data_IF_107604848628
#
_entry.id   IF_107604848628
#
_cell.length_a   1.000
_cell.length_b   1.000
_cell.length_c   1.000
_cell.angle_alpha   90.00
_cell.angle_beta   90.00
_cell.angle_gamma   90.00
#
_symmetry.space_group_name_H-M   'P 1'
#
loop_
_entity.id
_entity.type
_entity.pdbx_description
1 polymer ?
#
# COMPACT_ATOMS: atom_id res chain seq x y z
N UNK A 1 -10.03 -28.98 26.40
CA UNK A 1 -10.11 -27.73 26.76
C UNK A 1 -9.46 -27.27 28.33
N UNK A 2 -8.61 -28.59 28.85
CA UNK A 2 -7.72 -28.28 29.77
C UNK A 2 -6.36 -27.75 29.54
N UNK A 3 -5.99 -27.50 28.23
CA UNK A 3 -5.03 -26.29 27.80
C UNK A 3 -5.12 -25.12 27.74
N UNK A 4 -6.79 -24.88 27.60
CA UNK A 4 -6.94 -23.41 27.26
C UNK A 4 -7.12 -23.03 28.73
N UNK A 5 -7.91 -24.15 29.86
CA UNK A 5 -7.76 -23.21 30.80
C UNK A 5 -6.57 -22.89 31.70
N UNK A 6 -5.62 -23.88 31.33
CA UNK A 6 -4.35 -23.74 32.60
C UNK A 6 -3.76 -22.25 31.67
N UNK A 7 -3.99 -22.37 30.31
CA UNK A 7 -3.17 -20.89 29.84
C UNK A 7 -3.97 -19.66 30.56
N UNK A 8 -4.89 -19.85 29.86
CA UNK A 8 -5.71 -18.69 30.96
C UNK A 8 -5.59 -18.10 31.96
N UNK A 9 -5.98 -19.26 32.81
CA UNK A 9 -5.36 -18.94 34.35
C UNK A 9 -3.85 -18.57 34.40
N UNK A 10 -2.87 -18.94 33.95
CA UNK A 10 -1.40 -19.15 33.80
C UNK A 10 -1.06 -17.90 33.59
N UNK A 11 -1.67 -17.24 32.72
CA UNK A 11 -1.51 -15.49 31.82
C UNK A 11 -2.63 -14.49 32.41
N UNK A 12 -3.39 -14.64 33.60
CA UNK A 12 -4.46 -13.94 33.65
C UNK A 12 -5.17 -13.36 32.91
N UNK A 13 -5.26 -14.19 31.93
CA UNK A 13 -6.40 -13.39 30.86
C UNK A 13 -7.90 -13.31 30.98
N UNK A 14 -8.33 -11.75 31.14
CA UNK A 14 -9.61 -12.02 31.41
C UNK A 14 -10.49 -12.31 29.83
N UNK A 15 -11.80 -12.63 29.65
CA UNK A 15 -12.46 -12.55 28.49
C UNK A 15 -13.90 -12.02 28.64
N UNK A 16 -13.89 -11.34 27.56
CA UNK A 16 -15.67 -10.19 27.15
C UNK A 16 -16.19 -11.10 25.66
N UNK A 17 -16.94 -11.83 26.35
CA UNK A 17 -18.05 -11.76 25.13
C UNK A 17 -18.68 -10.71 24.51
N UNK A 18 -18.85 -11.35 23.42
CA UNK A 18 -19.32 -9.99 22.58
C UNK A 18 -20.64 -10.51 22.05
N UNK A 19 -21.52 -11.34 23.17
CA UNK A 19 -22.91 -11.39 23.17
C UNK A 19 -23.67 -11.27 24.47
N UNK A 20 -24.75 -12.31 24.18
CA UNK A 20 -24.89 -12.46 25.83
C UNK A 20 -24.82 -13.05 26.67
N UNK A 21 -23.05 -13.58 26.59
CA UNK A 21 -22.87 -14.54 27.42
C UNK A 21 -23.31 -16.24 27.54
N UNK A 22 -23.91 -16.15 26.83
CA UNK A 22 -24.86 -17.66 26.68
C UNK A 22 -24.89 -18.43 25.28
N UNK A 23 -23.32 -17.93 24.59
CA UNK A 23 -23.03 -19.04 23.71
C UNK A 23 -22.31 -20.48 23.57
N UNK A 24 -23.12 -21.02 22.83
CA UNK A 24 -23.26 -22.60 22.82
C UNK A 24 -21.53 -22.83 22.57
N UNK A 25 -20.83 -23.83 23.38
CA UNK A 25 -19.76 -24.54 23.54
C UNK A 25 -19.70 -26.18 23.33
N UNK A 26 -19.72 -26.26 21.95
CA UNK A 26 -19.41 -27.86 21.91
C UNK A 26 -18.60 -27.65 20.78
N UNK A 27 -17.82 -29.03 20.45
CA UNK A 27 -16.43 -29.83 20.06
C UNK A 27 -15.83 -29.13 18.89
N UNK A 28 -17.19 -28.79 17.83
CA UNK A 28 -16.80 -28.02 16.64
C UNK A 28 -16.70 -26.76 16.29
N UNK A 29 -17.21 -25.90 17.45
CA UNK A 29 -17.52 -24.48 17.62
C UNK A 29 -16.75 -23.74 19.22
N UNK A 30 -16.15 -24.50 19.68
CA UNK A 30 -15.56 -24.49 21.30
C UNK A 30 -14.39 -23.03 21.10
N UNK A 31 -14.48 -22.85 19.67
CA UNK A 31 -13.48 -21.80 19.72
C UNK A 31 -13.63 -20.06 19.33
N UNK A 32 -15.15 -20.43 19.34
CA UNK A 32 -16.05 -18.76 18.89
C UNK A 32 -16.09 -17.96 19.51
N UNK A 33 -16.57 -18.43 20.94
CA UNK A 33 -16.49 -17.25 22.31
C UNK A 33 -15.48 -18.04 23.19
N UNK A 34 -14.52 -17.51 23.41
CA UNK A 34 -13.46 -17.68 24.53
C UNK A 34 -14.03 -17.25 26.20
N UNK A 35 -14.72 -16.45 26.23
CA UNK A 35 -15.43 -15.98 27.50
C UNK A 35 -16.36 -16.95 28.18
N UNK A 36 -17.36 -17.58 27.00
CA UNK A 36 -18.37 -18.18 27.31
C UNK A 36 -17.60 -19.88 27.79
N UNK A 37 -16.55 -20.41 26.43
CA UNK A 37 -15.83 -21.40 26.70
C UNK A 37 -15.18 -21.53 28.45
N UNK A 38 -14.38 -20.34 28.37
CA UNK A 38 -13.81 -20.48 29.76
C UNK A 38 -15.08 -19.93 31.38
N UNK A 39 -15.86 -19.66 30.70
CA UNK A 39 -17.24 -19.79 31.65
C UNK A 39 -17.87 -21.10 31.73
N UNK A 40 -17.95 -21.85 30.70
CA UNK A 40 -18.12 -23.36 30.76
C UNK A 40 -17.40 -23.73 31.30
N UNK A 41 -15.88 -24.12 31.50
CA UNK A 41 -14.48 -24.57 31.79
C UNK A 41 -14.51 -24.54 33.62
N UNK A 42 -14.96 -23.13 34.37
CA UNK A 42 -15.57 -23.20 35.65
C UNK A 42 -16.69 -24.29 35.80
N UNK A 43 -17.95 -23.72 35.39
CA UNK A 43 -19.02 -24.36 35.75
C UNK A 43 -19.12 -26.07 35.99
N UNK A 44 -17.82 -26.86 34.71
CA UNK A 44 -18.02 -27.45 34.76
C UNK A 44 -16.69 -28.36 36.28
N UNK A 45 -16.67 -27.62 36.79
CA UNK A 45 -15.76 -27.40 38.29
C UNK A 45 -14.28 -27.82 38.11
N UNK A 46 -14.02 -26.95 36.85
CA UNK A 46 -12.38 -26.75 37.09
C UNK A 46 -11.90 -25.42 37.64
N UNK A 47 -11.20 -25.90 38.63
CA UNK A 47 -10.80 -25.23 40.19
C UNK A 47 -9.33 -24.25 39.37
N UNK A 48 -9.37 -22.98 39.29
CA UNK A 48 -8.05 -21.96 39.29
C UNK A 48 -7.16 -22.18 39.54
N UNK A 49 -7.40 -22.71 41.35
CA UNK A 49 -6.15 -22.42 42.30
C UNK A 49 -5.44 -23.83 42.25
N UNK A 50 -6.30 -24.58 41.34
CA UNK A 50 -5.44 -25.86 41.43
C UNK A 50 -4.97 -25.76 40.02
N UNK A 51 -4.22 -24.81 39.09
CA UNK A 51 -3.34 -24.92 38.19
C UNK A 51 -1.75 -24.56 38.67
N UNK A 52 -1.39 -25.64 38.87
CA UNK A 52 0.40 -25.54 38.74
C UNK A 52 1.07 -24.02 38.65
N UNK A 53 1.57 -23.20 39.34
CA UNK A 53 2.05 -22.30 38.45
C UNK A 53 3.78 -22.81 37.89
N UNK A 54 4.27 -22.25 36.80
CA UNK A 54 5.06 -22.71 36.22
C UNK A 54 6.37 -22.86 36.96
N UNK A 55 6.90 -24.47 36.58
CA UNK A 55 7.72 -24.99 36.79
C UNK A 55 9.38 -24.28 36.52
N UNK A 56 10.10 -23.91 37.07
CA UNK A 56 11.74 -23.63 37.20
C UNK A 56 12.14 -23.63 35.32
N UNK A 57 11.55 -22.33 34.89
CA UNK A 57 12.41 -21.76 33.46
C UNK A 57 12.44 -19.89 33.57
N UNK A 58 10.78 -20.23 33.18
CA UNK A 58 10.19 -18.77 33.36
C UNK A 58 10.08 -17.68 33.99
N UNK A 59 10.52 -18.31 35.37
CA UNK A 59 10.10 -17.41 36.75
C UNK A 59 11.17 -16.39 37.47
N UNK A 60 12.35 -16.37 36.65
CA UNK A 60 13.09 -15.33 36.78
C UNK A 60 13.23 -14.05 36.52
N UNK A 61 12.21 -13.20 35.56
CA UNK A 61 12.53 -12.44 34.79
C UNK A 61 11.96 -11.13 35.53
N UNK A 62 11.02 -11.48 36.56
CA UNK A 62 10.14 -10.16 37.47
C UNK A 62 11.18 -9.58 38.58
N UNK A 63 11.94 -10.16 39.45
CA UNK A 63 13.34 -9.82 40.39
C UNK A 63 14.12 -9.04 40.01
N UNK A 64 14.49 -8.30 38.66
CA UNK A 64 15.97 -7.90 38.56
C UNK A 64 15.87 -6.09 38.54
N UNK A 65 14.77 -6.10 38.93
CA UNK A 65 14.06 -4.38 38.47
C UNK A 65 14.65 -3.87 40.01
N UNK A 66 15.39 -3.87 40.97
CA UNK A 66 16.07 -3.15 42.30
C UNK A 66 17.73 -3.81 42.26
N UNK A 67 18.32 -3.09 42.21
CA UNK A 67 19.88 -3.28 42.92
C UNK A 67 21.33 -2.96 42.10
N UNK A 68 22.23 -1.95 42.22
CA UNK A 68 22.98 -1.56 41.74
C UNK A 68 24.19 -2.12 41.87
N UNK A 69 25.31 -2.09 40.77
CA UNK A 69 26.82 -2.02 40.89
C UNK A 69 27.26 -3.61 40.00
N UNK A 70 28.69 -3.48 39.57
CA UNK A 70 29.77 -3.80 38.53
C UNK A 70 30.01 -5.21 38.53
N UNK A 71 29.91 -6.27 37.66
CA UNK A 71 31.76 -6.81 36.87
C UNK A 71 31.65 -7.88 37.62
N UNK A 72 32.90 -8.75 36.43
CA UNK A 72 32.64 -8.66 35.69
C UNK A 72 32.83 -10.79 34.46
N UNK A 73 33.15 -10.70 33.35
CA UNK A 73 33.58 -11.99 32.60
C UNK A 73 33.08 -13.53 32.58
N UNK A 74 32.27 -13.56 31.63
CA UNK A 74 32.74 -14.80 31.01
C UNK A 74 31.52 -15.37 29.48
N UNK A 75 32.11 -15.39 28.51
CA UNK A 75 31.33 -15.81 27.10
C UNK A 75 30.69 -16.97 26.93
N UNK A 76 29.89 -17.62 26.78
CA UNK A 76 29.78 -18.74 26.30
C UNK A 76 28.42 -18.28 24.64
N UNK A 77 28.98 -18.64 23.76
CA UNK A 77 28.14 -18.16 22.63
C UNK A 77 27.53 -19.76 22.52
N UNK A 78 25.81 -19.66 22.95
CA UNK A 78 25.27 -20.68 21.93
C UNK A 78 23.93 -19.71 20.81
N UNK A 79 24.45 -20.33 19.69
CA UNK A 79 23.27 -20.07 18.62
C UNK A 79 21.87 -20.85 19.19
N UNK A 80 20.85 -19.33 19.59
CA UNK A 80 19.89 -19.19 19.19
C UNK A 80 18.63 -18.84 18.28
N UNK A 81 18.13 -19.60 17.84
CA UNK A 81 16.90 -19.12 16.24
C UNK A 81 16.07 -18.10 17.16
N UNK A 82 16.23 -16.99 16.90
CA UNK A 82 15.31 -15.84 16.97
C UNK A 82 14.19 -16.07 16.60
N UNK A 83 13.07 -16.63 17.51
CA UNK A 83 11.15 -16.37 17.42
C UNK A 83 11.36 -15.14 17.85
N UNK A 84 11.79 -14.44 17.02
CA UNK A 84 11.60 -12.85 17.29
C UNK A 84 9.52 -12.46 17.59
N UNK A 85 9.15 -12.39 19.09
CA UNK A 85 7.84 -11.95 19.40
C UNK A 85 7.10 -11.08 18.74
N UNK A 86 6.76 -11.03 17.97
CA UNK A 86 6.44 -9.24 16.72
C UNK A 86 5.05 -8.88 17.70
N UNK A 87 5.32 -8.20 18.59
CA UNK A 87 4.35 -7.42 18.51
C UNK A 87 3.15 -6.96 17.96
N UNK A 88 2.04 -7.00 17.56
CA UNK A 88 1.06 -6.72 16.44
C UNK A 88 1.58 -5.04 16.73
N UNK A 89 2.02 -4.59 16.06
CA UNK A 89 1.47 -3.05 16.23
C UNK A 89 0.28 -2.39 15.69
N UNK A 90 -0.38 -1.70 16.85
CA UNK A 90 -1.70 -1.29 16.55
C UNK A 90 -1.17 0.62 15.69
N UNK A 91 -1.83 0.52 15.16
CA UNK A 91 -1.67 2.31 14.59
C UNK A 91 -2.94 2.64 14.93
N UNK A 92 -2.49 4.00 15.34
CA UNK A 92 -3.73 4.97 15.17
C UNK A 92 -3.80 5.34 13.79
N UNK A 93 -5.39 6.29 13.34
CA UNK A 93 -5.47 5.77 12.16
C UNK A 93 -5.39 7.41 11.30
N UNK A 94 -5.02 7.80 12.43
CA UNK A 94 -4.58 9.45 11.64
C UNK A 94 -2.87 9.65 11.43
N UNK A 95 -2.05 8.99 12.52
CA UNK A 95 -1.08 8.56 12.67
C UNK A 95 -0.68 7.68 10.84
N UNK A 96 -1.53 6.41 10.94
CA UNK A 96 -1.12 6.00 9.94
C UNK A 96 -1.62 6.88 8.25
N UNK A 97 -2.50 7.35 8.42
CA UNK A 97 -2.86 8.30 7.44
C UNK A 97 -1.69 9.33 7.62
N UNK A 98 -1.29 10.46 8.20
CA UNK A 98 -0.39 11.44 8.34
C UNK A 98 0.85 10.79 7.57
N UNK A 99 1.39 9.26 7.46
CA UNK A 99 2.42 8.74 7.20
C UNK A 99 1.89 8.31 5.68
N UNK A 100 1.27 8.31 5.36
CA UNK A 100 1.16 8.09 3.65
C UNK A 100 0.59 9.60 3.13
N UNK A 101 0.27 10.41 4.19
CA UNK A 101 0.23 11.69 3.64
C UNK A 101 1.63 12.12 3.03
N UNK A 102 2.66 12.49 4.29
CA UNK A 102 4.25 12.52 4.25
C UNK A 102 4.90 11.68 2.79
N UNK A 103 4.36 10.93 2.67
CA UNK A 103 5.27 9.78 1.43
C UNK A 103 4.63 10.45 0.40
N UNK A 104 3.38 11.01 -0.07
CA UNK A 104 2.84 11.64 -1.19
C UNK A 104 3.61 12.68 -1.64
N UNK A 105 4.30 13.79 -0.57
CA UNK A 105 4.54 15.20 -0.08
C UNK A 105 6.09 14.56 -0.90
N UNK A 106 6.68 13.66 -0.21
CA UNK A 106 7.94 13.05 -0.44
C UNK A 106 8.27 12.77 -2.03
N UNK A 107 7.29 12.11 -2.10
CA UNK A 107 7.47 11.39 -3.46
C UNK A 107 7.31 12.71 -4.68
N UNK A 108 6.03 13.56 -4.54
CA UNK A 108 6.41 14.63 -5.44
C UNK A 108 7.60 15.51 -5.46
N UNK A 109 8.25 16.23 -3.89
CA UNK A 109 9.58 16.48 -4.16
C UNK A 109 10.41 15.60 -4.85
N UNK A 110 10.60 14.27 -4.88
CA UNK A 110 11.95 13.38 -5.69
C UNK A 110 11.32 13.76 -6.74
N UNK A 111 10.11 13.49 -7.21
CA UNK A 111 9.55 14.09 -8.94
C UNK A 111 10.52 15.34 -9.59
N UNK A 112 10.47 15.83 -8.55
CA UNK A 112 11.05 17.79 -9.04
C UNK A 112 12.06 17.31 -9.14
N UNK A 113 13.15 16.58 -8.44
CA UNK A 113 14.92 16.42 -8.08
C UNK A 113 15.00 15.70 -9.93
N UNK A 114 14.14 14.43 -9.96
CA UNK A 114 14.47 13.65 -11.09
C UNK A 114 13.93 14.31 -12.26
N UNK A 115 12.99 15.73 -12.46
CA UNK A 115 12.39 16.13 -13.96
C UNK A 115 13.76 17.41 -14.04
N UNK A 116 14.73 17.61 -13.09
CA UNK A 116 15.92 18.40 -13.71
C UNK A 116 16.55 19.44 -12.41
N UNK A 117 15.64 19.64 -11.72
CA UNK A 117 15.30 20.42 -10.73
C UNK A 117 16.86 20.19 -9.52
N UNK A 118 17.67 21.77 -9.12
CA UNK A 118 18.66 21.58 -8.21
C UNK A 118 18.31 20.88 -6.75
N UNK A 119 18.70 19.56 -6.46
CA UNK A 119 18.24 19.40 -5.49
C UNK A 119 18.55 19.63 -3.91
N UNK A 120 19.42 20.64 -4.22
CA UNK A 120 20.40 21.37 -2.68
C UNK A 120 19.07 22.82 -2.43
N UNK A 121 18.52 23.15 -3.87
CA UNK A 121 17.40 24.44 -3.50
C UNK A 121 15.94 23.60 -2.48
N UNK A 122 15.88 22.32 -3.49
CA UNK A 122 14.63 21.30 -2.42
C UNK A 122 14.69 20.64 -1.63
N UNK A 123 16.14 20.30 -0.68
CA UNK A 123 16.15 20.32 0.68
C UNK A 123 15.94 21.34 1.45
N UNK A 124 16.11 22.92 1.11
CA UNK A 124 15.98 23.83 1.78
C UNK A 124 14.49 24.25 2.15
N UNK A 125 14.00 24.03 1.32
CA UNK A 125 12.12 24.33 1.27
C UNK A 125 11.27 22.92 2.05
N UNK A 126 11.32 23.80 3.91
CA UNK A 126 10.04 22.97 4.12
C UNK A 126 9.09 22.28 3.45
N UNK A 127 8.65 20.84 4.62
CA UNK A 127 7.53 20.11 3.59
C UNK A 127 6.35 20.72 3.85
N UNK A 128 5.67 21.71 3.01
CA UNK A 128 4.43 22.13 3.16
C UNK A 128 3.52 21.71 3.14
N UNK A 129 3.66 21.11 1.83
CA UNK A 129 2.21 20.51 1.26
C UNK A 129 2.45 19.52 -0.27
N UNK A 130 1.73 19.41 -0.72
CA UNK A 130 1.62 18.76 -2.02
C UNK A 130 1.67 20.06 -2.99
N UNK A 131 2.64 20.25 -3.85
CA UNK A 131 2.40 21.77 -4.64
C UNK A 131 3.69 21.07 -6.02
N UNK A 132 2.50 21.35 -7.23
CA UNK A 132 2.91 21.03 -8.56
C UNK A 132 4.31 22.18 -9.20
N UNK A 133 5.28 21.74 -9.30
CA UNK A 133 6.61 22.49 -9.69
C UNK A 133 5.75 23.66 -11.24
N UNK A 134 5.03 24.24 -11.15
CA UNK A 134 4.55 25.28 -12.78
C UNK A 134 5.80 25.52 -13.81
N UNK A 135 6.96 24.80 -13.54
CA UNK A 135 7.82 25.28 -14.30
C UNK A 135 8.45 24.29 -15.65
N UNK A 136 7.60 22.98 -15.13
CA UNK A 136 7.84 21.83 -15.86
C UNK A 136 7.11 21.75 -17.42
N UNK A 137 8.25 20.94 -18.21
CA UNK A 137 8.46 21.49 -19.90
C UNK A 137 7.22 20.02 -20.57
N UNK A 138 6.36 21.15 -20.79
CA UNK A 138 5.27 20.06 -21.81
C UNK A 138 6.23 19.36 -22.76
N UNK A 139 6.13 18.37 -22.97
CA UNK A 139 6.98 17.29 -23.95
C UNK A 139 6.06 16.77 -24.57
N UNK A 140 5.99 15.89 -26.01
CA UNK A 140 5.40 14.82 -26.70
C UNK A 140 5.72 13.58 -25.48
N UNK A 141 4.59 12.79 -25.25
CA UNK A 141 4.81 11.50 -24.41
C UNK A 141 5.61 10.53 -26.08
N UNK A 142 7.00 10.05 -25.69
CA UNK A 142 7.88 9.18 -26.54
C UNK A 142 8.47 8.37 -25.53
N UNK A 143 8.19 6.72 -26.28
CA UNK A 143 8.98 5.65 -25.33
C UNK A 143 10.16 5.85 -25.27
N UNK A 144 10.83 6.34 -26.24
CA UNK A 144 12.48 6.90 -25.95
C UNK A 144 12.98 7.26 -24.15
N UNK A 145 11.94 8.47 -24.32
CA UNK A 145 11.81 9.36 -23.09
C UNK A 145 11.24 8.20 -21.88
N UNK A 146 10.35 7.76 -22.62
CA UNK A 146 9.37 6.76 -21.17
C UNK A 146 10.86 5.67 -20.29
N UNK A 147 11.68 4.81 -21.56
CA UNK A 147 12.35 4.29 -21.12
C UNK A 147 13.43 5.12 -20.60
N UNK A 148 13.80 5.82 -20.62
CA UNK A 148 15.22 6.93 -19.63
C UNK A 148 14.49 7.01 -18.68
N UNK A 149 13.30 7.51 -18.27
CA UNK A 149 12.76 7.77 -16.93
C UNK A 149 12.16 6.64 -16.30
N UNK A 150 12.04 5.55 -16.78
CA UNK A 150 11.25 4.22 -16.17
C UNK A 150 11.86 4.00 -14.71
N UNK A 151 13.04 4.20 -14.95
CA UNK A 151 13.83 3.73 -13.56
C UNK A 151 14.10 4.54 -12.51
N UNK A 152 13.53 5.90 -12.88
CA UNK A 152 13.36 6.74 -11.77
C UNK A 152 11.78 6.48 -11.31
N UNK A 153 11.06 5.74 -12.04
CA UNK A 153 9.32 5.62 -11.57
C UNK A 153 9.83 4.12 -10.29
N UNK A 154 10.65 3.28 -11.08
CA UNK A 154 10.77 2.51 -10.37
C UNK A 154 11.34 2.62 -8.98
N UNK A 155 12.71 3.30 -9.01
CA UNK A 155 13.16 3.91 -7.79
C UNK A 155 11.70 4.88 -6.73
N UNK A 156 11.21 5.47 -7.39
CA UNK A 156 10.13 6.14 -6.33
C UNK A 156 8.99 4.77 -6.11
N UNK A 157 8.61 4.38 -7.33
CA UNK A 157 7.92 3.11 -6.48
C UNK A 157 8.31 1.98 -5.45
N UNK A 158 9.72 2.03 -5.15
CA UNK A 158 10.39 1.22 -4.07
C UNK A 158 10.51 1.80 -3.10
N UNK A 159 10.99 2.83 -3.03
CA UNK A 159 11.20 4.10 -1.57
C UNK A 159 9.59 4.40 -1.14
N UNK A 160 8.70 4.63 -2.14
CA UNK A 160 7.06 4.19 -1.28
C UNK A 160 6.70 2.88 -0.64
N UNK A 161 7.05 1.93 -1.39
CA UNK A 161 6.89 0.46 -1.37
C UNK A 161 7.35 0.32 0.48
N UNK A 162 9.07 0.23 0.44
CA UNK A 162 9.70 0.46 1.67
C UNK A 162 9.31 0.91 2.83
N UNK A 163 9.31 2.18 2.53
CA UNK A 163 8.59 3.45 3.44
C UNK A 163 7.56 3.23 3.94
N UNK A 164 5.90 2.20 2.99
CA UNK A 164 5.03 2.01 3.83
C UNK A 164 5.24 1.32 5.21
N UNK A 165 3.96 1.49 5.77
CA UNK A 165 3.95 1.05 7.61
C UNK A 165 3.80 -0.40 7.25
N UNK A 166 4.58 -1.13 8.13
CA UNK A 166 4.20 -2.37 8.10
C UNK A 166 5.07 -3.60 6.79
N UNK A 167 5.75 -2.57 5.87
CA UNK A 167 5.96 -3.60 4.69
C UNK A 167 6.66 -4.66 5.38
N UNK A 168 7.87 -4.54 6.09
CA UNK A 168 8.43 -5.69 6.90
C UNK A 168 7.84 -6.68 7.61
N UNK A 169 6.17 -6.39 7.66
CA UNK A 169 5.34 -7.59 8.47
C UNK A 169 5.29 -8.45 7.46
N UNK A 170 5.18 -8.23 5.68
CA UNK A 170 4.54 -9.19 4.57
C UNK A 170 5.55 -10.25 4.45
N UNK A 171 5.12 -11.07 3.87
CA UNK A 171 6.12 -12.10 3.34
C UNK A 171 6.94 -11.80 2.06
N UNK A 172 7.76 -12.58 1.38
CA UNK A 172 8.34 -11.92 0.75
C UNK A 172 7.84 -11.84 -0.98
N UNK A 173 6.96 -11.91 -1.20
CA UNK A 173 6.14 -12.84 -2.25
C UNK A 173 4.56 -11.67 -2.05
N UNK A 174 4.18 -11.04 -1.01
CA UNK A 174 3.38 -9.95 -0.85
C UNK A 174 4.28 -9.19 -1.30
N UNK A 175 5.41 -8.64 -0.60
CA UNK A 175 6.22 -6.75 -0.59
C UNK A 175 6.34 -7.47 -2.73
N UNK A 176 6.99 -8.61 -3.01
CA UNK A 176 6.83 -8.70 -4.63
C UNK A 176 5.49 -7.92 -5.04
N UNK A 177 4.45 -8.87 -4.90
CA UNK A 177 2.78 -8.63 -5.08
C UNK A 177 2.80 -6.81 -5.31
N UNK A 178 2.99 -6.24 -4.08
CA UNK A 178 3.13 -4.84 -3.34
C UNK A 178 3.87 -4.04 -4.12
N UNK A 179 4.99 -4.42 -4.74
CA UNK A 179 6.26 -3.64 -5.30
C UNK A 179 5.07 -3.31 -7.02
N UNK A 180 5.38 -4.56 -7.13
CA UNK A 180 4.18 -4.56 -8.80
C UNK A 180 3.39 -3.55 -8.46
N UNK A 181 2.22 -4.11 -7.68
CA UNK A 181 1.27 -2.80 -8.01
C UNK A 181 1.09 -1.51 -7.59
N UNK A 182 2.16 -1.24 -6.66
CA UNK A 182 2.78 0.48 -6.53
C UNK A 182 3.46 0.80 -7.45
N UNK A 183 4.06 -0.04 -8.63
CA UNK A 183 4.89 0.36 -9.75
C UNK A 183 3.59 0.96 -10.92
N UNK A 184 2.81 0.17 -11.24
CA UNK A 184 1.57 0.16 -11.90
C UNK A 184 0.86 1.61 -11.41
N UNK A 185 0.36 1.61 -10.09
CA UNK A 185 0.05 2.66 -9.65
C UNK A 185 0.09 3.85 -9.58
N UNK A 186 1.67 4.29 -9.28
CA UNK A 186 2.57 5.07 -9.55
C UNK A 186 2.41 5.83 -10.79
N UNK A 187 2.59 4.97 -12.31
CA UNK A 187 2.12 5.03 -13.38
C UNK A 187 0.71 5.59 -13.55
N UNK A 188 -0.13 5.36 -13.07
CA UNK A 188 -1.68 5.48 -13.11
C UNK A 188 -1.83 6.69 -12.25
N UNK A 189 -2.19 6.59 -10.94
CA UNK A 189 -2.49 7.48 -10.26
C UNK A 189 -2.04 8.53 -9.71
N UNK A 190 -0.63 8.19 -10.10
CA UNK A 190 0.65 10.02 -9.50
C UNK A 190 0.12 10.61 -11.28
N UNK A 191 0.50 9.76 -12.14
CA UNK A 191 0.39 10.96 -13.04
C UNK A 191 -1.26 11.23 -13.26
N UNK A 192 -1.79 10.77 -12.64
CA UNK A 192 -3.98 11.32 -12.80
C UNK A 192 -3.57 12.27 -11.61
N UNK A 193 -3.36 12.36 -10.52
CA UNK A 193 -3.26 12.66 -9.68
C UNK A 193 -2.31 14.47 -9.81
N UNK A 194 -1.07 14.36 -10.96
CA UNK A 194 -0.17 15.51 -11.01
C UNK A 194 -1.05 16.30 -12.09
N UNK A 195 -1.74 15.30 -13.32
CA UNK A 195 -2.81 16.07 -14.27
C UNK A 195 -3.43 17.31 -14.24
N UNK A 196 -4.37 16.78 -12.86
CA UNK A 196 -4.82 17.38 -12.14
C UNK A 196 -4.69 18.63 -11.29
N UNK A 197 -3.82 18.66 -10.64
CA UNK A 197 -3.14 19.82 -9.67
C UNK A 197 -2.45 20.72 -10.42
N UNK A 198 -1.79 19.84 -11.72
CA UNK A 198 -0.79 20.78 -12.64
C UNK A 198 -2.22 21.80 -13.56
N UNK A 199 -2.95 21.23 -13.87
CA UNK A 199 -4.56 22.02 -14.40
C UNK A 199 -5.01 21.51 -16.21
N UNK A 200 -3.18 20.37 -16.07
CA UNK A 200 -4.01 20.25 -17.78
C UNK A 200 -5.27 19.34 -18.46
N UNK A 201 -5.70 18.68 -17.34
CA UNK A 201 -6.89 18.08 -17.64
C UNK A 201 -7.76 19.06 -18.61
N UNK A 202 -7.62 20.46 -18.12
CA UNK A 202 -8.89 21.77 -18.47
C UNK A 202 -8.54 21.82 -19.82
N UNK A 203 -7.49 21.67 -20.35
CA UNK A 203 -7.14 21.48 -21.65
C UNK A 203 -6.75 20.23 -22.57
N UNK A 204 -7.44 18.96 -21.84
CA UNK A 204 -7.65 17.90 -22.35
C UNK A 204 -6.03 17.42 -22.67
N UNK A 205 -5.42 17.58 -21.86
CA UNK A 205 -4.08 17.04 -21.72
C UNK A 205 -3.82 15.99 -20.74
N UNK A 206 -3.44 14.38 -21.09
CA UNK A 206 -3.12 13.69 -19.80
C UNK A 206 -1.42 13.71 -19.69
N UNK A 207 -0.93 14.08 -18.41
CA UNK A 207 0.43 13.99 -18.32
C UNK A 207 1.00 12.76 -17.37
N UNK A 208 1.73 11.78 -18.57
CA UNK A 208 2.20 10.68 -17.85
C UNK A 208 3.23 10.77 -16.94
N UNK A 209 4.30 9.61 -17.30
CA UNK A 209 5.51 9.85 -16.26
C UNK A 209 6.33 10.97 -16.15
N UNK A 210 7.15 11.95 -15.73
CA UNK A 210 7.54 12.96 -15.86
C UNK A 210 7.25 14.43 -16.60
N UNK A 211 6.21 14.38 -16.55
CA UNK A 211 5.29 15.24 -17.31
C UNK A 211 5.13 14.81 -18.63
N UNK A 212 5.43 13.99 -19.20
CA UNK A 212 5.23 13.82 -20.69
C UNK A 212 3.69 14.03 -21.15
N UNK A 213 3.35 14.23 -22.03
CA UNK A 213 1.89 14.82 -22.58
C UNK A 213 1.66 14.17 -23.64
N UNK A 214 0.11 13.56 -23.52
CA UNK A 214 -0.62 13.63 -24.71
C UNK A 214 -1.94 14.05 -24.45
N UNK A 215 -2.36 14.21 -25.89
CA UNK A 215 -3.70 14.87 -25.97
C UNK A 215 -4.23 13.54 -25.91
N UNK A 216 -5.97 13.95 -25.75
CA UNK A 216 -6.80 13.14 -25.14
C UNK A 216 -7.72 13.00 -26.22
N UNK A 217 -8.14 14.44 -26.55
CA UNK A 217 -9.66 14.75 -27.13
C UNK A 217 -9.34 15.32 -28.69
N UNK A 218 -8.02 15.73 -28.82
CA UNK A 218 -7.69 15.99 -30.11
C UNK A 218 -6.30 14.95 -30.28
N UNK A 219 -6.22 14.61 -31.42
CA UNK A 219 -5.28 13.82 -31.95
C UNK A 219 -3.66 14.63 -32.34
N UNK A 220 -3.21 15.37 -31.82
CA UNK A 220 -2.45 16.31 -32.52
C UNK A 220 -1.02 16.19 -31.86
N UNK A 221 -0.65 15.61 -30.67
CA UNK A 221 0.27 15.98 -29.74
C UNK A 221 0.63 14.58 -29.14
N UNK A 222 1.70 14.20 -28.71
CA UNK A 222 1.75 12.81 -28.07
C UNK A 222 1.56 11.54 -28.69
N UNK A 223 1.27 11.70 -29.80
CA UNK A 223 1.06 10.32 -30.76
C UNK A 223 1.46 9.81 -31.55
N UNK A 224 2.76 10.91 -32.04
CA UNK A 224 4.18 10.86 -33.37
C UNK A 224 4.33 8.97 -32.90
N UNK A 225 4.51 8.85 -34.68
CA UNK A 225 5.19 7.23 -34.85
C UNK A 225 7.21 7.38 -34.57
N UNK A 226 6.97 6.16 -33.62
CA UNK A 226 8.35 6.05 -33.24
C UNK A 226 8.61 4.41 -33.22
N UNK A 227 9.66 4.35 -34.14
CA UNK A 227 10.34 3.02 -34.58
C UNK A 227 9.23 2.25 -35.38
N UNK A 228 8.88 1.14 -35.15
CA UNK A 228 7.98 0.21 -34.80
C UNK A 228 6.25 0.19 -34.31
N UNK A 229 6.36 0.88 -33.65
CA UNK A 229 5.33 1.65 -33.24
C UNK A 229 4.22 3.25 -33.72
N UNK A 230 3.75 2.55 -34.92
CA UNK A 230 3.08 3.32 -35.47
C UNK A 230 1.63 4.60 -34.67
N UNK A 231 1.81 5.85 -35.46
CA UNK A 231 0.52 6.94 -34.62
C UNK A 231 -0.57 5.75 -34.44
N UNK A 232 -1.39 5.19 -35.40
CA UNK A 232 -2.61 4.39 -35.62
C UNK A 232 -2.31 3.55 -34.70
N UNK A 233 -1.36 2.87 -34.64
CA UNK A 233 -1.35 1.98 -33.05
C UNK A 233 -0.86 2.35 -31.73
N UNK A 234 -0.85 3.58 -31.56
CA UNK A 234 -0.67 4.48 -29.96
C UNK A 234 -2.38 4.42 -30.09
N UNK A 235 -3.15 5.37 -31.20
CA UNK A 235 -3.95 5.86 -31.15
C UNK A 235 -5.06 4.66 -31.06
N UNK A 236 -4.95 3.61 -31.41
CA UNK A 236 -6.28 2.37 -30.84
C UNK A 236 -5.72 1.39 -29.87
N UNK A 237 -4.27 1.45 -29.31
CA UNK A 237 -3.55 0.95 -28.44
C UNK A 237 -3.77 1.53 -27.08
N UNK A 238 -3.34 2.76 -26.91
CA UNK A 238 -2.82 3.37 -26.01
C UNK A 238 -3.62 4.88 -25.40
N UNK A 239 -4.43 5.23 -26.61
CA UNK A 239 -5.57 6.40 -26.07
C UNK A 239 -6.71 6.05 -25.60
N UNK A 240 -6.99 4.47 -25.94
CA UNK A 240 -8.25 4.16 -25.26
C UNK A 240 -8.17 4.19 -23.70
N UNK A 241 -7.40 3.85 -23.38
CA UNK A 241 -6.39 3.32 -21.62
C UNK A 241 -6.11 4.71 -20.81
N UNK A 242 -5.75 5.68 -21.79
CA UNK A 242 -5.54 7.01 -21.14
C UNK A 242 -6.53 8.22 -20.91
N UNK A 243 -7.79 7.73 -22.50
CA UNK A 243 -9.04 8.14 -22.55
C UNK A 243 -10.12 7.71 -20.85
N UNK A 244 -9.60 6.29 -20.66
CA UNK A 244 -10.81 5.86 -19.40
C UNK A 244 -9.56 6.28 -18.16
N UNK A 245 -8.32 6.46 -18.02
CA UNK A 245 -8.14 7.14 -16.66
C UNK A 245 -8.40 8.48 -16.82
N UNK A 246 -8.46 9.31 -17.68
CA UNK A 246 -8.82 10.80 -17.36
C UNK A 246 -10.10 10.52 -17.10
N UNK A 247 -11.17 10.32 -18.10
CA UNK A 247 -13.16 9.99 -17.51
C UNK A 247 -13.11 9.41 -16.36
N UNK A 248 -12.50 8.32 -15.56
CA UNK A 248 -12.58 7.59 -14.48
C UNK A 248 -11.78 8.31 -13.60
N UNK A 249 -10.71 8.77 -13.60
CA UNK A 249 -9.84 8.97 -12.66
C UNK A 249 -10.07 10.91 -12.36
N UNK A 250 -9.38 11.19 -13.35
CA UNK A 250 -8.86 12.39 -13.33
C UNK A 250 -10.22 13.97 -13.32
N UNK A 251 -11.06 13.45 -14.20
CA UNK A 251 -12.26 14.24 -13.77
C UNK A 251 -13.03 13.99 -12.85
N UNK A 252 -13.06 12.97 -12.07
CA UNK A 252 -13.65 12.91 -10.81
C UNK A 252 -12.72 13.43 -9.31
N UNK A 253 -12.01 13.27 -9.86
CA UNK A 253 -10.88 13.76 -8.72
C UNK A 253 -10.88 15.28 -8.63
N UNK A 254 -10.89 15.70 -10.12
CA UNK A 254 -11.34 17.16 -10.21
C UNK A 254 -12.48 17.85 -9.90
N UNK A 255 -13.64 17.53 -9.92
CA UNK A 255 -14.74 17.35 -9.85
C UNK A 255 -14.79 17.19 -8.36
N UNK A 256 -14.12 16.32 -7.58
CA UNK A 256 -14.23 16.39 -5.93
C UNK A 256 -13.72 17.67 -5.69
N UNK A 257 -12.55 18.21 -6.12
CA UNK A 257 -11.26 18.95 -5.67
C UNK A 257 -10.72 18.03 -4.93
N UNK A 258 -9.95 17.19 -5.04
CA UNK A 258 -9.95 16.32 -4.33
C UNK A 258 -8.25 16.95 -3.70
N UNK A 259 -8.18 16.68 -2.39
CA UNK A 259 -7.10 16.93 -1.72
C UNK A 259 -5.37 15.61 -1.78
N UNK A 260 -4.56 16.07 -0.87
CA UNK A 260 -3.58 15.47 -0.73
C UNK A 260 -3.63 14.15 -0.07
N UNK A 261 -4.48 14.66 1.11
CA UNK A 261 -4.75 13.81 1.95
C UNK A 261 -5.83 12.42 1.96
N UNK A 262 -6.49 13.00 1.20
CA UNK A 262 -7.90 12.00 0.38
C UNK A 262 -7.02 11.12 -0.91
N UNK A 263 -6.60 12.14 -1.41
CA UNK A 263 -5.48 10.79 -2.42
C UNK A 263 -4.40 10.09 -1.60
N UNK A 264 -4.06 10.30 -0.76
CA UNK A 264 -2.88 9.17 -0.27
C UNK A 264 -3.93 8.01 0.42
N UNK A 265 -5.12 8.37 0.98
CA UNK A 265 -6.08 7.43 1.33
C UNK A 265 -6.44 6.48 0.26
N UNK A 266 -6.91 7.19 -0.96
CA UNK A 266 -7.26 6.37 -1.60
C UNK A 266 -6.22 5.55 -2.74
N UNK A 267 -5.19 6.23 -3.22
CA UNK A 267 -3.64 5.46 -3.12
C UNK A 267 -3.58 4.38 -2.40
N UNK A 268 -3.97 4.78 -1.18
CA UNK A 268 -3.60 3.85 -0.22
C UNK A 268 -4.42 2.19 -0.37
N UNK A 269 -5.89 2.65 -0.48
CA UNK A 269 -6.49 1.34 -0.35
C UNK A 269 -6.84 0.91 -1.87
N UNK A 270 -6.18 1.36 -2.91
CA UNK A 270 -6.08 1.19 -4.10
C UNK A 270 -5.00 -0.14 -3.81
N UNK A 271 -3.54 0.20 -3.62
CA UNK A 271 -2.49 -0.75 -3.34
C UNK A 271 -3.17 -2.00 -2.64
N UNK A 272 -4.08 -2.22 -2.12
CA UNK A 272 -4.68 -3.51 -0.95
C UNK A 272 -5.91 -4.22 -2.49
N UNK A 273 -6.74 -3.09 -3.01
CA UNK A 273 -7.82 -3.72 -3.53
C UNK A 273 -7.15 -4.18 -5.08
N UNK A 274 -5.93 -3.77 -5.40
CA UNK A 274 -5.01 -4.10 -6.77
C UNK A 274 -4.33 -5.86 -6.07
N UNK A 275 -3.88 -5.87 -5.30
CA UNK A 275 -2.61 -6.76 -4.91
C UNK A 275 -3.46 -7.53 -4.12
N UNK A 276 -4.96 -7.85 -3.79
CA UNK A 276 -5.40 -8.16 -3.18
C UNK A 276 -5.83 -9.64 -3.84
N UNK A 277 -6.24 -10.33 -4.71
CA UNK A 277 -6.21 -10.92 -6.11
C UNK A 277 -5.16 -12.37 -5.27
N UNK A 278 -3.59 -11.65 -5.77
CA UNK A 278 -2.38 -12.36 -6.14
C UNK A 278 -1.75 -12.13 -3.99
N UNK A 279 -2.30 -11.72 -3.54
CA UNK A 279 -1.93 -11.74 -1.65
C UNK A 279 -1.94 -13.20 -1.10
N UNK A 280 -1.15 -13.76 -0.24
CA UNK A 280 -1.03 -14.38 0.53
C UNK A 280 -2.52 -14.37 1.30
N UNK A 281 -3.29 -15.47 1.98
CA UNK A 281 -4.27 -15.44 3.05
C UNK A 281 -3.65 -14.49 4.51
N UNK A 282 -2.73 -14.24 4.69
CA UNK A 282 -2.26 -13.40 5.84
C UNK A 282 -1.68 -12.00 5.13
N UNK A 283 -1.61 -12.13 3.82
CA UNK A 283 -1.32 -10.77 3.05
C UNK A 283 -3.09 -9.74 3.31
N UNK A 284 -3.61 -10.55 2.21
CA UNK A 284 -5.30 -10.64 2.65
C UNK A 284 -5.78 -9.77 3.73
N UNK A 285 -5.18 -10.38 5.09
CA UNK A 285 -6.10 -9.92 6.40
C UNK A 285 -5.59 -8.30 6.23
N UNK A 286 -4.03 -8.28 6.20
CA UNK A 286 -3.57 -7.13 6.54
C UNK A 286 -3.69 -5.94 5.47
N UNK A 287 -3.79 -6.48 4.49
CA UNK A 287 -4.70 -5.89 3.33
C UNK A 287 -5.83 -4.96 3.72
N UNK A 288 -6.79 -6.19 4.24
CA UNK A 288 -8.22 -5.21 4.89
C UNK A 288 -7.96 -4.76 6.04
N UNK A 289 -6.81 -4.55 7.09
CA UNK A 289 -6.47 -3.88 8.16
C UNK A 289 -6.14 -2.13 7.80
N UNK A 290 -5.45 -2.13 6.98
CA UNK A 290 -4.96 -1.17 6.02
C UNK A 290 -5.89 -0.41 5.53
N UNK A 291 -6.68 -1.47 4.43
CA UNK A 291 -8.29 -0.44 4.78
C UNK A 291 -9.01 0.35 5.28
N UNK A 292 -9.26 -0.14 5.90
CA UNK A 292 -9.99 -0.11 7.72
C UNK A 292 -9.62 1.36 8.17
N UNK A 293 -8.30 0.94 8.46
CA UNK A 293 -7.32 2.40 8.95
C UNK A 293 -7.32 3.82 7.98
N UNK A 294 -7.46 3.68 6.72
CA UNK A 294 -8.11 4.25 5.60
C UNK A 294 -9.26 5.12 5.49
N UNK A 295 -10.14 4.13 6.07
CA UNK A 295 -11.83 4.24 5.61
C UNK A 295 -11.48 4.96 7.51
N UNK A 296 -11.21 4.57 8.63
CA UNK A 296 -11.38 5.65 9.84
C UNK A 296 -10.50 6.93 9.49
N UNK A 297 -9.61 7.19 8.81
CA UNK A 297 -8.59 8.09 8.86
C UNK A 297 -9.27 9.34 7.87
N UNK A 298 -9.99 8.57 7.00
CA UNK A 298 -10.82 9.44 6.43
C UNK A 298 -12.45 10.34 6.95
N UNK A 299 -12.53 9.46 7.96
CA UNK A 299 -13.58 9.69 8.47
C UNK A 299 -13.39 10.75 10.20
N UNK A 300 -12.02 10.99 10.00
CA UNK A 300 -11.87 11.08 11.49
C UNK A 300 -11.80 12.64 11.70
N UNK A 301 -12.54 13.26 11.41
CA UNK A 301 -13.11 14.40 11.07
C UNK A 301 -12.34 15.81 10.43
N UNK A 302 -11.73 15.15 9.83
CA UNK A 302 -10.51 16.76 8.66
C UNK A 302 -12.12 16.97 7.50
N UNK A 303 -12.71 16.71 7.60
CA UNK A 303 -14.19 17.46 6.73
C UNK A 303 -15.47 18.50 8.14
N UNK A 304 -15.73 19.25 7.10
CA UNK A 304 -16.68 20.51 8.17
C UNK A 304 -17.75 19.81 8.72
N UNK A 305 -18.55 19.14 8.07
CA UNK A 305 -19.52 18.02 8.47
C UNK A 305 -19.79 16.60 8.14
N UNK A 306 -20.69 15.82 8.70
CA UNK A 306 -21.12 14.17 8.44
C UNK A 306 -21.40 14.01 7.15
N UNK A 307 -22.35 14.96 7.21
CA UNK A 307 -22.76 14.83 5.36
C UNK A 307 -22.08 14.78 4.25
N UNK A 308 -21.20 16.11 4.23
CA UNK A 308 -19.66 15.99 3.83
C UNK A 308 -19.29 14.98 3.47
N UNK A 309 -18.71 14.60 4.87
CA UNK A 309 -17.91 13.78 5.25
C UNK A 309 -18.59 12.21 4.18
N UNK A 310 -19.61 11.51 4.81
CA UNK A 310 -20.41 10.45 4.64
C UNK A 310 -20.21 10.29 2.83
N UNK A 311 -20.99 11.52 1.83
CA UNK A 311 -20.62 11.61 0.45
C UNK A 311 -19.44 12.20 0.17
N UNK A 312 -18.61 12.19 0.49
CA UNK A 312 -17.15 12.39 -0.26
C UNK A 312 -16.38 10.83 -0.28
N UNK A 313 -16.39 10.48 1.32
CA UNK A 313 -15.75 9.51 1.26
C UNK A 313 -16.24 7.76 0.07
N UNK A 314 -17.78 8.26 0.26
CA UNK A 314 -18.57 7.35 -0.61
C UNK A 314 -18.14 7.24 -2.17
N UNK A 315 -17.67 8.78 -2.83
CA UNK A 315 -17.54 8.95 -4.03
C UNK A 315 -15.94 8.99 -4.30
N UNK A 316 -15.08 8.40 -3.03
CA UNK A 316 -13.73 8.22 -2.95
C UNK A 316 -13.55 6.79 -3.33
N UNK A 317 -14.36 5.78 -2.90
CA UNK A 317 -14.35 4.69 -3.03
C UNK A 317 -14.43 4.20 -3.72
N UNK A 318 -16.05 4.53 -5.27
CA UNK A 318 -16.49 4.77 -5.68
C UNK A 318 -15.48 4.95 -7.14
N UNK A 319 -14.57 5.73 -6.92
CA UNK A 319 -13.16 5.69 -7.87
C UNK A 319 -12.23 4.10 -8.16
N UNK A 320 -12.51 3.41 -6.79
CA UNK A 320 -11.19 2.45 -6.96
C UNK A 320 -12.02 1.33 -7.88
N UNK A 321 -13.64 1.35 -8.57
CA UNK A 321 -14.30 -0.01 -9.37
C UNK A 321 -13.47 -0.14 -10.16
N UNK A 322 -13.52 1.27 -11.14
CA UNK A 322 -12.28 1.19 -12.64
C UNK A 322 -11.12 0.76 -12.67
N UNK A 323 -10.45 0.85 -11.54
CA UNK A 323 -9.40 0.98 -11.06
C UNK A 323 -8.34 -0.34 -11.86
N UNK A 324 -9.44 -1.43 -11.44
CA UNK A 324 -9.01 -3.03 -11.75
C UNK A 324 -8.78 -2.94 -13.03
N UNK A 325 -9.83 -2.23 -13.74
CA UNK A 325 -9.82 -2.24 -15.42
C UNK A 325 -8.52 -1.49 -16.01
N UNK A 326 -8.07 -0.15 -15.39
CA UNK A 326 -7.10 -0.03 -16.05
C UNK A 326 -6.06 -0.33 -16.11
N UNK A 327 -5.79 -1.15 -14.87
CA UNK A 327 -4.71 -1.74 -14.56
C UNK A 327 -4.22 -2.62 -15.35
N UNK A 328 -5.17 -3.90 -15.53
CA UNK A 328 -5.30 -4.82 -16.47
C UNK A 328 -4.50 -4.38 -17.83
N UNK A 329 -5.80 -3.52 -18.07
CA UNK A 329 -5.63 -3.22 -19.84
C UNK A 329 -3.97 -2.22 -19.68
N UNK A 330 -3.86 -2.15 -18.78
CA UNK A 330 -2.03 -1.21 -19.27
C UNK A 330 -1.05 -2.13 -18.72
N UNK A 331 -1.53 -2.95 -18.27
CA UNK A 331 -0.44 -4.31 -18.05
C UNK A 331 -0.24 -4.88 -19.55
N UNK A 332 -1.51 -5.16 -20.00
CA UNK A 332 -1.70 -5.65 -20.90
C UNK A 332 -1.07 -5.07 -22.55
N UNK A 333 -1.21 -3.66 -22.29
CA UNK A 333 -0.41 -2.82 -22.86
C UNK A 333 0.92 -3.19 -23.41
N UNK A 334 1.38 -2.95 -21.92
CA UNK A 334 2.88 -3.30 -21.89
C UNK A 334 3.55 -4.74 -22.32
N UNK A 335 2.83 -5.71 -22.14
CA UNK A 335 2.75 -7.15 -22.54
C UNK A 335 2.87 -7.09 -24.16
N UNK A 336 1.86 -6.68 -24.22
CA UNK A 336 1.48 -6.84 -25.98
C UNK A 336 2.98 -6.19 -26.81
N UNK A 337 3.21 -4.74 -26.22
CA UNK A 337 4.30 -3.94 -26.78
C UNK A 337 5.63 -5.10 -26.93
N UNK A 338 5.88 -5.98 -25.27
CA UNK A 338 7.01 -6.72 -25.65
C UNK A 338 6.99 -8.13 -26.49
N UNK A 339 5.81 -8.71 -26.60
CA UNK A 339 5.57 -9.72 -27.20
C UNK A 339 5.50 -9.89 -29.01
N UNK A 340 5.23 -8.52 -29.22
CA UNK A 340 5.28 -7.71 -30.62
C UNK A 340 6.71 -7.69 -31.14
N UNK A 341 7.47 -7.21 -29.85
CA UNK A 341 8.48 -6.48 -30.50
C UNK A 341 8.69 -5.09 -31.31
N UNK A 342 7.50 -4.43 -30.28
CA UNK A 342 7.34 -2.96 -30.82
C UNK A 342 8.17 -1.95 -30.99
N UNK A 343 8.67 -2.17 -29.25
CA UNK A 343 9.28 -1.09 -28.40
C UNK A 343 10.65 -1.93 -27.55
N UNK A 344 11.31 -1.66 -27.80
CA UNK A 344 12.48 -2.36 -26.92
C UNK A 344 12.38 -1.82 -25.67
N UNK A 345 11.70 -2.77 -24.35
CA UNK A 345 11.14 -1.74 -22.98
C UNK A 345 12.42 -2.63 -21.95
N UNK A 346 13.00 -1.37 -21.01
CA UNK A 346 13.80 -1.62 -20.02
C UNK A 346 13.54 -2.97 -18.91
N UNK A 347 14.69 -3.53 -18.94
CA UNK A 347 14.18 -4.61 -18.49
C UNK A 347 13.87 -4.75 -17.04
N UNK A 348 13.82 -3.50 -16.51
CA UNK A 348 13.06 -3.66 -15.21
C UNK A 348 10.98 -3.66 -15.74
N UNK A 349 10.57 -3.07 -16.70
CA UNK A 349 9.12 -3.45 -17.07
C UNK A 349 8.96 -5.03 -17.30
N UNK A 350 10.13 -5.41 -17.88
CA UNK A 350 9.74 -6.84 -18.40
C UNK A 350 10.21 -7.96 -17.34
N UNK A 351 10.80 -7.65 -15.98
CA UNK A 351 10.80 -8.00 -15.16
C UNK A 351 9.09 -8.26 -14.13
N UNK A 352 8.77 -6.88 -14.07
CA UNK A 352 7.52 -6.90 -13.57
C UNK A 352 6.02 -7.05 -14.28
N UNK A 353 6.07 -7.26 -15.19
CA UNK A 353 5.58 -8.06 -16.19
C UNK A 353 5.30 -9.33 -16.04
N UNK A 354 6.36 -9.62 -16.09
CA UNK A 354 6.85 -11.62 -15.81
C UNK A 354 5.75 -11.99 -14.16
N UNK A 355 4.94 -12.63 -14.53
CA UNK A 355 4.37 -12.85 -13.08
C UNK A 355 5.11 -13.96 -12.35
N UNK A 356 6.31 -14.62 -12.77
CA UNK A 356 7.57 -15.53 -12.52
C UNK A 356 7.09 -15.61 -11.20
N UNK A 357 7.04 -16.65 -10.07
CA UNK A 357 6.55 -16.85 -8.93
C UNK A 357 8.61 -16.34 -8.24
N UNK A 358 8.51 -15.77 -6.93
CA UNK A 358 9.64 -15.65 -6.26
C UNK A 358 10.74 -16.74 -6.86
N UNK A 359 10.07 -18.23 -6.21
CA UNK A 359 11.10 -18.96 -6.27
C UNK A 359 11.97 -19.26 -7.55
N UNK A 360 11.48 -18.91 -8.78
CA UNK A 360 12.44 -19.17 -10.33
C UNK A 360 12.83 -17.64 -10.37
N UNK A 361 13.08 -16.89 -10.07
CA UNK A 361 14.03 -15.72 -10.14
C UNK A 361 15.14 -16.00 -9.60
N UNK A 362 15.35 -17.19 -8.70
CA UNK A 362 17.45 -17.30 -9.02
C UNK A 362 17.95 -18.06 -9.89
N UNK A 363 17.06 -18.79 -10.41
CA UNK A 363 17.13 -19.15 -12.07
C UNK A 363 17.07 -18.70 -12.96
N UNK A 364 17.31 -17.46 -13.34
CA UNK A 364 17.04 -16.63 -14.75
C UNK A 364 18.56 -15.96 -14.32
#
# INVERSE_FOLDING_TARGET
MFLFFRRSVVLQIQFECLYDGMCEVNFNIKNVCKCCRFNKCIQMGMNKNKVQKPRGKYSKRKELMQSNTPSPRASCIIHSSNQTFVREVEYDCNEFLDQFIHMEYMTEKRRIILTGSNPLLILRDPIQGYSVDKSYKIVPFNFKQFNACVRNVCLLSFDYTTSMPYYNTFNEEDKYTIFRGVFFLTCILDSSFFTYKSGLYKEGYYAGIEGMVSSIYDDKYGWETEGNITREMKLTLLKPIYKNIFESLILPMANLNMEAWEFASFKGMCISNICSYDFSIDGKKKGKKFDNLFIKGLTSGRYKNDEEMSVRVGQIILLMTNLHVIYASMVEFFTRLDVFNLIELDSVIKALLNRTPLCDLDRL
#
